data_IF_284038922537
#
_entry.id   IF_284038922537
#
_cell.length_a   1.000
_cell.length_b   1.000
_cell.length_c   1.000
_cell.angle_alpha   90.00
_cell.angle_beta   90.00
_cell.angle_gamma   90.00
#
_symmetry.space_group_name_H-M   'P 1'
#
loop_
_entity.id
_entity.type
_entity.pdbx_description
1 polymer ?
#
# COMPACT_ATOMS: atom_id res chain seq x y z
N UNK A 1 0.57 -8.92 -24.26
CA UNK A 1 0.74 -7.78 -22.80
C UNK A 1 2.30 -8.32 -22.44
N UNK A 2 3.11 -6.86 -22.58
CA UNK A 2 4.45 -6.68 -22.39
C UNK A 2 4.72 -6.67 -20.59
N UNK A 3 3.66 -5.47 -20.21
CA UNK A 3 3.93 -4.74 -19.00
C UNK A 3 4.15 -5.17 -17.73
N UNK A 4 2.92 -6.38 -17.57
CA UNK A 4 3.01 -7.15 -16.48
C UNK A 4 3.99 -8.24 -16.42
N UNK A 5 5.06 -8.46 -16.99
CA UNK A 5 5.99 -9.74 -16.50
C UNK A 5 7.44 -8.90 -16.19
N UNK A 6 7.04 -7.37 -15.78
CA UNK A 6 8.37 -6.44 -15.45
C UNK A 6 8.11 -6.24 -13.95
N UNK A 7 6.95 -6.51 -13.07
CA UNK A 7 6.05 -6.14 -11.95
C UNK A 7 7.41 -6.41 -10.88
N UNK A 8 8.03 -7.18 -10.67
CA UNK A 8 8.44 -8.50 -9.17
C UNK A 8 9.91 -7.51 -9.01
N UNK A 9 10.74 -7.28 -10.48
CA UNK A 9 12.00 -6.84 -10.81
C UNK A 9 11.98 -5.19 -10.18
N UNK A 10 10.85 -4.43 -10.59
CA UNK A 10 10.37 -3.10 -10.19
C UNK A 10 9.71 -2.94 -8.90
N UNK A 11 10.02 -3.74 -8.04
CA UNK A 11 9.38 -3.75 -6.57
C UNK A 11 10.54 -3.91 -6.07
N UNK A 12 11.35 -4.80 -6.50
CA UNK A 12 12.88 -4.57 -5.57
C UNK A 12 13.84 -3.38 -6.09
N UNK A 13 13.79 -2.84 -6.99
CA UNK A 13 14.12 -1.71 -7.09
C UNK A 13 13.24 -0.39 -6.40
N UNK A 14 12.06 -0.54 -6.48
CA UNK A 14 11.15 0.21 -5.46
C UNK A 14 11.54 0.12 -3.93
N UNK A 15 11.76 -0.87 -3.50
CA UNK A 15 12.19 -1.24 -1.93
C UNK A 15 13.21 -0.57 -1.61
N UNK A 16 14.48 -0.86 -2.62
CA UNK A 16 15.71 -0.25 -2.43
C UNK A 16 15.63 1.53 -2.15
N UNK A 17 14.86 1.87 -3.23
CA UNK A 17 14.89 3.08 -2.74
C UNK A 17 13.51 3.55 -1.43
N UNK A 18 12.87 2.93 -1.24
CA UNK A 18 11.98 3.01 -0.30
C UNK A 18 13.04 2.88 0.97
N UNK A 19 13.74 1.83 1.19
CA UNK A 19 14.39 1.70 2.59
C UNK A 19 15.41 3.16 2.50
N UNK A 20 16.26 3.68 1.31
CA UNK A 20 17.07 4.48 1.69
C UNK A 20 16.38 5.84 2.06
N UNK A 21 15.16 6.29 1.69
CA UNK A 21 13.84 7.11 1.71
C UNK A 21 13.48 7.44 3.39
N UNK A 22 12.93 6.12 3.55
CA UNK A 22 12.03 5.90 4.97
C UNK A 22 12.95 5.61 5.96
N UNK A 23 14.41 4.95 6.13
CA UNK A 23 14.83 5.28 7.40
C UNK A 23 14.56 4.28 8.37
N UNK A 24 14.50 4.35 9.53
CA UNK A 24 13.76 3.45 10.36
C UNK A 24 12.42 3.13 10.28
N UNK A 25 11.26 4.22 9.49
CA UNK A 25 9.79 3.85 9.19
C UNK A 25 9.90 2.90 8.09
N UNK A 26 10.96 2.15 7.54
CA UNK A 26 11.05 1.53 6.39
C UNK A 26 10.13 0.22 6.55
N UNK A 27 9.88 -0.66 7.62
CA UNK A 27 9.27 -1.29 8.25
C UNK A 27 7.79 -1.13 8.18
N UNK A 28 7.59 -0.21 8.90
CA UNK A 28 6.46 0.25 8.88
C UNK A 28 5.89 0.41 7.40
N UNK A 29 6.17 0.92 6.66
CA UNK A 29 5.81 1.24 5.27
C UNK A 29 5.67 0.28 4.71
N UNK A 30 7.02 -0.91 4.21
CA UNK A 30 6.58 -2.06 3.92
C UNK A 30 5.15 -3.00 4.24
N UNK A 31 5.25 -3.03 5.48
CA UNK A 31 3.93 -3.24 6.19
C UNK A 31 2.41 -2.85 5.69
N UNK A 32 2.81 -1.30 5.37
CA UNK A 32 1.57 -0.73 4.98
C UNK A 32 1.12 -0.82 3.90
N UNK A 33 2.12 -1.39 2.96
CA UNK A 33 2.14 -1.85 1.17
C UNK A 33 1.48 -3.06 1.18
N UNK A 34 2.16 -3.90 2.01
CA UNK A 34 1.94 -5.57 2.59
C UNK A 34 0.28 -5.56 2.31
N UNK A 35 -0.30 -4.75 3.66
CA UNK A 35 -1.65 -4.82 4.21
C UNK A 35 -2.20 -4.13 3.21
N UNK A 36 -2.27 -2.91 2.12
CA UNK A 36 -2.90 -2.88 0.75
C UNK A 36 -2.92 -3.26 -0.21
N UNK A 37 -2.22 -4.44 -0.28
CA UNK A 37 -2.33 -5.25 -1.55
C UNK A 37 -2.88 -6.59 -1.06
N UNK A 38 -2.46 -6.88 0.19
CA UNK A 38 -3.34 -8.01 0.71
C UNK A 38 -4.86 -7.78 0.64
N UNK A 39 -4.91 -6.61 1.16
CA UNK A 39 -6.88 -6.13 1.47
C UNK A 39 -7.61 -6.51 -0.43
N UNK A 40 -6.65 -5.99 -1.36
CA UNK A 40 -7.21 -6.21 -2.78
C UNK A 40 -6.93 -8.23 -3.41
N UNK A 41 -6.06 -8.79 -2.47
CA UNK A 41 -5.68 -10.26 -3.34
C UNK A 41 -6.84 -11.08 -2.62
N UNK A 42 -7.22 -10.27 -1.37
CA UNK A 42 -8.46 -10.91 -0.53
C UNK A 42 -9.56 -11.47 -1.12
N UNK A 43 -9.84 -9.50 -1.78
CA UNK A 43 -11.23 -9.29 -2.20
C UNK A 43 -11.10 -8.61 -3.71
N UNK A 44 -10.66 -9.15 -4.91
CA UNK A 44 -10.39 -8.26 -5.97
C UNK A 44 -11.29 -7.66 -6.72
N UNK A 45 -12.65 -8.10 -6.22
CA UNK A 45 -14.05 -7.68 -7.26
C UNK A 45 -14.82 -6.40 -6.02
N UNK A 46 -13.33 -6.23 -4.73
CA UNK A 46 -14.03 -4.83 -4.12
C UNK A 46 -13.44 -3.18 -4.56
N UNK A 47 -14.10 -2.79 -5.63
CA UNK A 47 -13.25 -1.81 -6.16
C UNK A 47 -13.14 -0.50 -5.47
N UNK A 48 -13.62 -0.37 -3.89
CA UNK A 48 -13.13 0.59 -2.79
C UNK A 48 -11.55 0.71 -2.91
N UNK A 49 -11.23 -1.06 -2.90
CA UNK A 49 -9.81 -1.46 -1.71
C UNK A 49 -8.84 -0.81 -3.08
N UNK A 50 -9.49 -0.54 -4.55
CA UNK A 50 -8.61 -0.75 -5.55
C UNK A 50 -8.18 0.62 -5.97
N UNK A 51 -8.85 1.60 -4.74
CA UNK A 51 -8.77 2.81 -4.56
C UNK A 51 -8.13 3.76 -3.64
N UNK A 52 -6.91 4.09 -3.82
CA UNK A 52 -6.31 4.86 -3.00
C UNK A 52 -6.22 6.62 -3.11
N UNK A 53 -6.51 7.33 -1.62
CA UNK A 53 -6.70 8.44 -2.12
C UNK A 53 -5.07 9.23 -1.53
N UNK A 54 -4.64 9.98 -2.13
CA UNK A 54 -3.05 10.57 -1.83
C UNK A 54 -3.34 11.58 -0.88
N UNK A 55 -4.70 11.90 -0.21
CA UNK A 55 -5.03 12.95 0.32
C UNK A 55 -5.35 12.26 1.85
N UNK A 56 -5.04 11.01 1.49
CA UNK A 56 -5.63 10.09 3.00
C UNK A 56 -4.13 10.29 3.90
N UNK A 57 -4.27 10.38 5.19
CA UNK A 57 -3.15 11.09 6.33
C UNK A 57 -2.29 9.87 6.63
N UNK A 58 -2.95 8.89 6.56
CA UNK A 58 -2.29 7.17 6.87
C UNK A 58 -1.79 7.09 6.06
N UNK A 59 -2.28 7.01 4.47
CA UNK A 59 -1.48 6.89 3.29
C UNK A 59 -0.14 7.30 3.03
N UNK A 60 -0.60 8.83 3.15
CA UNK A 60 0.53 10.03 3.19
C UNK A 60 1.87 9.30 4.64
N UNK A 61 1.27 9.42 5.70
CA UNK A 61 2.80 9.29 6.33
C UNK A 61 3.23 7.70 6.26
N UNK A 62 2.20 6.85 5.83
CA UNK A 62 3.28 5.35 6.16
C UNK A 62 3.80 5.18 4.54
N UNK A 63 3.42 5.72 3.47
CA UNK A 63 3.83 5.38 2.32
C UNK A 63 4.18 7.00 0.63
N UNK A 64 3.41 7.55 0.91
CA UNK A 64 2.88 8.57 0.20
C UNK A 64 4.43 9.77 0.07
N UNK A 65 4.90 10.03 1.42
CA UNK A 65 5.79 10.95 2.09
C UNK A 65 7.27 10.35 1.30
N UNK A 66 7.70 8.96 1.12
CA UNK A 66 9.11 8.26 0.57
C UNK A 66 8.97 7.56 -0.48
N UNK A 67 10.22 8.03 -0.88
CA UNK A 67 10.58 7.61 -2.20
C UNK A 67 10.27 6.10 -1.92
N UNK A 68 10.15 5.83 -3.44
CA UNK A 68 9.79 4.52 -3.83
C UNK A 68 8.36 4.01 -3.03
N UNK A 69 7.77 4.35 -2.33
CA UNK A 69 7.05 3.92 -2.01
C UNK A 69 5.16 3.85 -2.87
N UNK A 70 5.31 4.94 -3.44
CA UNK A 70 4.59 4.99 -4.92
C UNK A 70 5.05 3.94 -5.86
N UNK A 71 6.28 3.59 -6.21
CA UNK A 71 6.35 2.88 -7.09
C UNK A 71 6.35 1.46 -6.81
N UNK A 72 6.29 0.93 -5.78
CA UNK A 72 5.58 -0.26 -4.91
C UNK A 72 4.52 -0.56 -5.83
N UNK A 73 3.38 0.55 -5.51
CA UNK A 73 2.38 0.39 -6.07
C UNK A 73 1.67 0.15 -7.89
N UNK A 74 2.91 1.18 -8.65
CA UNK A 74 2.99 1.18 -9.61
C UNK A 74 3.27 -0.31 -10.58
N UNK A 75 4.09 -0.19 -9.40
CA UNK A 75 4.98 -1.88 -10.20
C UNK A 75 3.97 -3.32 -9.73
N UNK A 76 2.56 -3.03 -8.98
CA UNK A 76 1.35 -4.10 -8.74
C UNK A 76 0.68 -3.34 -9.76
N UNK A 77 0.68 -2.56 -10.59
CA UNK A 77 -0.46 -1.99 -11.62
C UNK A 77 -1.00 -0.45 -11.02
N UNK A 78 -0.93 -0.45 -10.27
CA UNK A 78 -1.42 0.93 -9.63
C UNK A 78 -1.50 2.48 -10.68
N UNK A 79 -2.09 3.44 -10.83
CA UNK A 79 -2.12 4.26 -11.80
C UNK A 79 -2.55 5.32 -11.25
N UNK A 80 -1.94 6.44 -10.98
CA UNK A 80 -1.95 7.56 -10.89
C UNK A 80 -3.12 8.66 -12.17
N UNK A 81 -4.15 9.05 -11.40
CA UNK A 81 -5.50 9.76 -11.95
C UNK A 81 -5.69 10.63 -10.88
N UNK A 82 -6.78 11.80 -11.89
CA UNK A 82 -6.85 12.69 -10.95
C UNK A 82 -8.69 12.90 -11.58
N UNK A 83 -9.22 13.28 -10.16
CA UNK A 83 -10.86 13.77 -10.60
C UNK A 83 -11.36 14.71 -9.80
N UNK A 84 -12.04 15.24 -9.88
CA UNK A 84 -13.08 16.55 -8.92
C UNK A 84 -13.46 15.96 -7.72
N UNK A 85 -12.81 16.28 -7.01
CA UNK A 85 -13.31 16.33 -5.72
C UNK A 85 -14.53 16.24 -5.23
N UNK A 86 -15.73 17.38 -5.89
CA UNK A 86 -16.64 18.04 -5.34
C UNK A 86 -16.88 18.76 -4.20
N UNK A 87 -15.64 19.14 -3.87
CA UNK A 87 -15.30 20.07 -2.80
C UNK A 87 -15.41 22.10 -3.13
N UNK A 88 -16.19 22.32 -3.23
CA UNK A 88 -16.38 23.60 -3.28
C UNK A 88 -15.17 24.41 -2.21
N UNK A 89 -14.06 25.58 -3.02
CA UNK A 89 -13.39 26.00 -1.89
C UNK A 89 -13.98 26.87 -1.30
N UNK A 90 -13.26 26.89 0.20
CA UNK A 90 -14.33 27.82 1.15
C UNK A 90 -14.01 29.56 0.01
N UNK A 91 -15.88 29.88 0.02
CA UNK A 91 -15.68 30.95 -0.37
C UNK A 91 -14.95 32.46 -0.15
N UNK A 92 -13.98 32.65 -0.58
CA UNK A 92 -13.65 33.67 -0.04
C UNK A 92 -12.68 34.93 -1.49
N UNK A 93 -13.58 35.31 -1.98
CA UNK A 93 -13.87 36.73 -3.07
C UNK A 93 -13.45 36.17 -4.89
N UNK A 94 -14.04 36.49 -5.27
CA UNK A 94 -14.03 36.15 -7.15
C UNK A 94 -14.56 35.17 -7.54
N UNK A 95 -15.31 35.41 -8.52
CA UNK A 95 -15.93 34.51 -9.83
C UNK A 95 -14.90 33.61 -10.60
N UNK A 96 -14.58 32.51 -10.12
CA UNK A 96 -13.91 31.68 -10.74
C UNK A 96 -14.39 30.42 -10.60
N UNK A 97 -14.71 29.73 -11.82
CA UNK A 97 -14.77 28.37 -12.01
C UNK A 97 -13.44 27.17 -11.08
N UNK A 98 -13.01 27.30 -9.93
CA UNK A 98 -11.96 26.57 -9.69
C UNK A 98 -12.78 25.28 -9.02
N UNK A 99 -12.20 24.11 -9.62
CA UNK A 99 -12.47 22.69 -9.29
C UNK A 99 -11.31 22.52 -8.39
N UNK A 100 -11.43 22.06 -7.24
CA UNK A 100 -10.70 21.58 -6.45
C UNK A 100 -10.06 20.07 -7.09
N UNK A 101 -9.27 19.61 -7.15
CA UNK A 101 -8.80 17.98 -8.21
C UNK A 101 -8.43 17.54 -6.83
N UNK A 102 -8.83 15.97 -6.80
CA UNK A 102 -8.16 15.09 -5.75
C UNK A 102 -7.54 13.69 -6.35
N UNK A 103 -6.65 13.40 -6.26
CA UNK A 103 -5.25 12.41 -6.61
C UNK A 103 -5.20 11.22 -6.12
N UNK A 104 -5.87 10.23 -6.87
CA UNK A 104 -6.07 9.09 -6.61
C UNK A 104 -5.30 7.98 -7.60
N UNK A 105 -4.72 7.25 -6.88
CA UNK A 105 -3.66 5.47 -7.38
C UNK A 105 -4.97 4.51 -7.56
N UNK A 106 -5.45 4.14 -8.73
CA UNK A 106 -6.25 3.69 -8.96
C UNK A 106 -5.75 2.31 -9.78
N UNK A 107 -6.21 1.00 -8.82
CA UNK A 107 -5.72 0.07 -9.94
C UNK A 107 -6.67 -0.45 -11.06
N UNK A 108 -7.05 -0.61 -11.84
CA UNK A 108 -7.67 -1.16 -12.90
C UNK A 108 -7.61 -2.52 -13.20
N UNK A 109 -9.12 -3.50 -13.00
CA UNK A 109 -8.92 -4.46 -13.66
C UNK A 109 -9.96 -4.23 -15.28
N UNK A 110 -8.52 -5.63 -15.90
CA UNK A 110 -8.65 -6.16 -17.11
C UNK A 110 -10.45 -6.36 -17.12
N UNK A 111 -11.26 -5.71 -18.06
CA UNK A 111 -12.82 -6.82 -18.27
C UNK A 111 -12.22 -7.98 -18.60
N UNK A 112 -12.54 -9.23 -18.10
CA UNK A 112 -12.28 -10.61 -19.06
C UNK A 112 -13.34 -10.27 -20.04
N UNK A 113 -14.15 -10.13 -20.90
CA UNK A 113 -14.93 -10.08 -21.83
C UNK A 113 -14.71 -9.53 -23.15
N UNK A 114 -13.90 -8.42 -22.86
CA UNK A 114 -13.20 -7.59 -23.81
C UNK A 114 -11.78 -7.89 -23.83
N UNK A 115 -10.94 -7.94 -22.90
CA UNK A 115 -9.38 -7.71 -22.61
C UNK A 115 -9.44 -9.62 -22.60
N UNK A 116 -9.95 -10.16 -22.06
CA UNK A 116 -9.10 -11.96 -22.53
C UNK A 116 -9.14 -12.62 -21.06
N UNK A 117 -9.50 -13.74 -20.77
CA UNK A 117 -9.36 -13.94 -19.19
C UNK A 117 -7.79 -14.13 -19.05
N UNK A 118 -6.63 -14.22 -20.07
CA UNK A 118 -5.35 -14.07 -19.77
C UNK A 118 -5.12 -13.16 -19.52
N UNK A 119 -5.84 -11.86 -19.94
CA UNK A 119 -5.42 -10.50 -19.21
C UNK A 119 -5.67 -10.20 -17.53
N UNK A 120 -6.79 -10.50 -17.78
CA UNK A 120 -7.66 -10.39 -16.23
C UNK A 120 -6.37 -11.21 -15.11
N UNK A 121 -6.03 -13.25 -15.45
CA UNK A 121 -5.03 -13.49 -14.91
C UNK A 121 -4.10 -13.27 -14.80
N UNK A 122 -3.04 -12.24 -15.61
CA UNK A 122 -1.72 -11.97 -15.61
C UNK A 122 -1.49 -10.97 -14.72
N UNK A 123 -3.14 -9.90 -14.90
CA UNK A 123 -2.88 -8.97 -13.44
C UNK A 123 -3.00 -9.24 -12.61
N UNK A 124 -3.93 -10.51 -11.94
CA UNK A 124 -4.19 -10.71 -10.54
C UNK A 124 -3.03 -11.60 -10.54
N UNK A 125 -1.98 -12.64 -11.40
CA UNK A 125 -0.59 -13.01 -10.81
C UNK A 125 0.19 -11.94 -10.45
N UNK A 126 0.67 -10.75 -11.14
CA UNK A 126 1.14 -9.61 -10.74
C UNK A 126 0.81 -8.86 -9.14
N UNK A 127 -0.09 -8.83 -9.19
CA UNK A 127 -0.47 -8.47 -8.02
C UNK A 127 -0.01 -9.30 -6.57
N UNK A 128 -0.63 -10.74 -6.83
CA UNK A 128 0.03 -11.57 -5.88
C UNK A 128 0.98 -11.98 -5.61
N UNK A 129 2.16 -11.52 -6.90
CA UNK A 129 3.39 -11.73 -7.00
C UNK A 129 3.98 -10.51 -6.26
N UNK A 130 3.72 -9.41 -6.37
CA UNK A 130 4.08 -8.21 -5.72
C UNK A 130 3.97 -8.23 -4.01
N UNK A 131 2.26 -8.63 -3.48
CA UNK A 131 2.25 -9.08 -2.44
C UNK A 131 3.35 -10.06 -1.70
N UNK A 132 3.66 -11.44 -2.51
CA UNK A 132 4.17 -12.16 -2.12
C UNK A 132 5.35 -11.65 -1.66
N UNK A 133 6.23 -10.96 -2.39
CA UNK A 133 7.27 -10.02 -2.35
C UNK A 133 7.72 -9.09 -1.37
N UNK A 134 6.40 -8.34 -0.85
CA UNK A 134 6.28 -7.92 0.47
C UNK A 134 5.93 -8.35 1.31
N UNK A 135 5.83 -9.42 1.47
CA UNK A 135 5.36 -10.48 2.48
C UNK A 135 6.53 -10.88 2.77
N UNK A 136 7.41 -11.67 2.26
CA UNK A 136 8.79 -11.87 2.65
C UNK A 136 9.85 -10.92 2.36
N UNK A 137 9.62 -9.82 2.05
CA UNK A 137 10.26 -8.42 3.01
C UNK A 137 9.64 -8.02 4.78
N UNK A 138 8.53 -7.98 4.86
CA UNK A 138 8.16 -7.83 6.27
C UNK A 138 8.67 -9.23 7.20
N UNK A 139 8.67 -10.62 6.67
CA UNK A 139 9.48 -11.35 7.72
C UNK A 139 11.10 -11.69 7.78
N UNK A 140 11.89 -11.36 6.56
CA UNK A 140 12.93 -10.93 6.55
C UNK A 140 12.88 -9.72 7.52
N UNK A 141 12.12 -8.49 7.58
CA UNK A 141 12.60 -7.48 8.50
C UNK A 141 12.28 -7.99 9.98
N UNK A 142 11.25 -8.73 9.92
CA UNK A 142 10.95 -9.27 11.48
C UNK A 142 11.92 -10.24 11.91
N UNK A 143 12.44 -10.61 11.30
CA UNK A 143 13.25 -12.09 11.45
C UNK A 143 14.89 -11.08 11.88
N UNK A 144 15.53 -10.11 11.07
CA UNK A 144 16.19 -8.89 11.33
C UNK A 144 16.33 -8.35 12.30
N UNK A 145 15.31 -7.93 13.77
CA UNK A 145 15.33 -7.80 14.29
C UNK A 145 15.56 -8.28 15.73
N UNK A 146 17.05 -7.39 16.54
CA UNK A 146 17.78 -8.07 17.65
C UNK A 146 16.94 -9.04 18.36
N UNK A 147 16.78 -9.97 18.70
CA UNK A 147 16.41 -10.78 19.79
C UNK A 147 16.48 -9.95 20.48
N UNK A 148 15.69 -9.28 21.84
CA UNK A 148 15.80 -8.96 22.71
C UNK A 148 16.31 -9.75 23.60
N UNK A 149 17.37 -9.66 24.01
CA UNK A 149 18.60 -10.19 24.41
C UNK A 149 17.51 -10.71 25.88
N UNK A 150 17.86 -12.14 26.51
CA UNK A 150 17.18 -12.50 27.30
C UNK A 150 17.74 -11.65 28.80
N UNK A 151 16.79 -10.37 29.15
CA UNK A 151 16.44 -9.30 30.07
C UNK A 151 15.61 -10.00 30.87
N UNK A 152 15.65 -10.61 32.15
CA UNK A 152 14.75 -10.87 32.82
C UNK A 152 13.39 -9.98 32.82
N UNK A 153 11.97 -10.62 32.60
CA UNK A 153 10.68 -9.82 33.12
C UNK A 153 10.64 -8.70 33.17
N UNK A 154 9.84 -8.82 32.46
CA UNK A 154 8.20 -7.77 32.68
C UNK A 154 7.51 -8.19 31.63
N UNK A 155 6.07 -8.68 32.23
CA UNK A 155 4.66 -8.65 31.20
C UNK A 155 4.29 -7.41 30.36
N UNK A 156 4.30 -7.94 29.12
CA UNK A 156 3.54 -6.68 28.25
C UNK A 156 2.14 -6.19 29.90
N UNK A 157 1.63 -4.77 28.87
CA UNK A 157 0.76 -4.15 30.29
C UNK A 157 -0.53 -4.68 29.66
N UNK A 158 -0.81 -5.39 29.07
CA UNK A 158 -2.30 -5.55 28.52
C UNK A 158 -2.57 -6.93 29.01
N UNK A 159 -1.59 -7.83 29.90
CA UNK A 159 -2.10 -8.75 30.15
C UNK A 159 -2.96 -8.26 32.01
N UNK A 160 -4.23 -8.14 31.62
CA UNK A 160 -5.14 -7.85 32.65
C UNK A 160 -4.91 -9.08 33.50
N UNK A 161 -4.03 -9.50 34.74
CA UNK A 161 -4.15 -10.61 35.47
C UNK A 161 -5.22 -10.52 36.89
N UNK A 162 -6.11 -9.72 36.89
CA UNK A 162 -7.57 -9.73 37.15
C UNK A 162 -7.38 -11.16 37.92
N UNK A 163 -6.68 -11.89 38.32
CA UNK A 163 -6.91 -12.89 39.25
C UNK A 163 -8.40 -12.79 40.57
N UNK A 164 -9.18 -13.21 40.01
CA UNK A 164 -10.15 -13.44 41.04
C UNK A 164 -10.12 -14.01 41.78
N UNK A 165 -9.74 -13.57 42.97
CA UNK A 165 -10.07 -14.73 44.58
C UNK A 165 -11.55 -14.21 44.79
N UNK A 166 -12.32 -14.79 44.39
CA UNK A 166 -13.61 -15.39 45.41
C UNK A 166 -14.47 -16.39 44.90
#
# INVERSE_FOLDING_TARGET
SRAWRRGVASVDAALRTLAASAGEAYGDAVAALRDILEAIVEKPDDDARRRLRCANAAFARDVDNFDGGRQVLFSAGFQLTHRSSGVEPAQDDEEDDWQVWESLLVLREPNPLSDGFDAWTAWFDNLKACHARLRDEAERLEASRPSKGLLAGAAPSWVDTKRSLY
#
